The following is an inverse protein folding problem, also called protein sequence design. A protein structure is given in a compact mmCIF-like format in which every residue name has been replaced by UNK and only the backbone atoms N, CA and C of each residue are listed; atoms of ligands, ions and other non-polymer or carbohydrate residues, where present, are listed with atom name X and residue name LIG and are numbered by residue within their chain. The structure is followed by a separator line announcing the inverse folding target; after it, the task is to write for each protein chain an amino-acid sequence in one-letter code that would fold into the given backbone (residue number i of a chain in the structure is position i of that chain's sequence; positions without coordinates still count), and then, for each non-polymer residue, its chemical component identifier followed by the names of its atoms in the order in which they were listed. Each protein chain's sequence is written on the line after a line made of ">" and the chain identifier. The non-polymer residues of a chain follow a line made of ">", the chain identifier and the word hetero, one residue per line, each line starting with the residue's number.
data_IF_750591146548
#
_entry.id   IF_750591146548
#
_cell.length_a   1.000
_cell.length_b   1.000
_cell.length_c   1.000
_cell.angle_alpha   90.00
_cell.angle_beta   90.00
_cell.angle_gamma   90.00
#
_symmetry.space_group_name_H-M   'P 1'
#
loop_
_entity.id
_entity.type
_entity.pdbx_description
1 polymer ?
#
# COMPACT_ATOMS: atom_id res chain seq x y z
N UNK A 1 -4.07 -7.38 -15.33
CA UNK A 1 -2.81 -6.99 -14.50
C UNK A 1 -3.23 -6.45 -13.14
N UNK A 2 -3.23 -7.10 -12.26
CA UNK A 2 -3.16 -6.69 -11.12
C UNK A 2 -2.91 -5.19 -10.47
N UNK A 3 -3.89 -4.46 -9.61
CA UNK A 3 -3.96 -3.08 -9.22
C UNK A 3 -2.34 -2.88 -8.70
N UNK A 4 -1.60 -1.89 -8.89
CA UNK A 4 -0.75 -1.74 -8.33
C UNK A 4 -1.08 -1.12 -6.59
N UNK A 5 -1.51 -0.71 -6.39
CA UNK A 5 -2.00 -0.10 -4.92
C UNK A 5 -3.53 -0.41 -4.73
N UNK A 6 -4.27 -0.97 -3.57
CA UNK A 6 -5.29 -0.97 -3.58
C UNK A 6 -5.95 0.13 -2.64
N UNK A 7 -6.95 0.91 -2.63
CA UNK A 7 -7.37 1.76 -1.61
C UNK A 7 -8.67 1.07 -0.83
N UNK A 8 -8.46 1.39 0.53
CA UNK A 8 -9.99 0.53 0.93
C UNK A 8 -10.64 2.47 2.03
N UNK A 9 -11.76 2.01 2.19
CA UNK A 9 -12.47 3.15 3.25
C UNK A 9 -14.23 2.60 2.90
N UNK A 10 -14.60 3.30 3.93
CA UNK A 10 -15.75 3.14 4.30
C UNK A 10 -16.76 3.64 2.68
N UNK A 11 -17.18 2.59 1.93
CA UNK A 11 -18.17 3.21 0.73
C UNK A 11 -19.34 3.67 1.11
N UNK A 12 -19.66 3.43 2.14
CA UNK A 12 -21.42 3.73 2.57
C UNK A 12 -21.19 5.55 3.02
N UNK A 13 -20.12 5.90 3.44
CA UNK A 13 -19.51 7.16 3.81
C UNK A 13 -19.17 7.95 2.91
N UNK A 14 -18.38 7.35 1.81
CA UNK A 14 -18.02 7.86 0.78
C UNK A 14 -19.33 8.34 -0.47
N UNK A 15 -20.50 7.60 -0.28
CA UNK A 15 -21.59 7.66 -1.33
C UNK A 15 -23.00 8.54 -0.51
N UNK A 16 -23.15 8.46 0.38
CA UNK A 16 -24.09 9.34 1.42
C UNK A 16 -24.43 10.30 0.44
N UNK A 17 -25.72 10.61 1.05
CA UNK A 17 -26.36 11.93 0.28
C UNK A 17 -26.13 12.97 1.04
N UNK A 18 -26.00 12.99 2.57
CA UNK A 18 -26.00 13.88 3.45
C UNK A 18 -24.46 13.73 4.27
N UNK A 19 -23.96 15.13 3.22
CA UNK A 19 -21.99 15.43 3.67
C UNK A 19 -21.84 15.28 4.90
N UNK A 20 -22.85 15.33 6.34
CA UNK A 20 -22.29 15.90 7.50
C UNK A 20 -22.10 14.24 8.24
N UNK A 21 -23.13 12.84 7.54
CA UNK A 21 -23.03 11.79 8.10
C UNK A 21 -22.22 10.96 7.02
N UNK A 22 -20.73 11.35 6.08
CA UNK A 22 -20.45 11.13 5.51
C UNK A 22 -18.81 10.77 5.69
N UNK A 23 -18.44 11.17 6.84
CA UNK A 23 -17.19 11.51 6.77
C UNK A 23 -16.34 10.12 6.74
N UNK A 24 -15.06 10.01 5.95
CA UNK A 24 -14.40 8.80 6.01
C UNK A 24 -12.78 9.64 6.81
N UNK A 25 -13.32 8.53 7.81
CA UNK A 25 -12.11 9.07 9.26
C UNK A 25 -10.95 8.05 8.81
N UNK A 26 -10.84 6.60 8.05
CA UNK A 26 -9.64 6.17 8.07
C UNK A 26 -9.88 5.38 6.60
N UNK A 27 -9.16 5.70 5.91
CA UNK A 27 -8.27 4.58 4.56
C UNK A 27 -7.18 4.14 4.51
N UNK A 28 -7.01 3.18 4.23
CA UNK A 28 -6.27 2.23 4.10
C UNK A 28 -5.98 1.90 2.91
N UNK A 29 -4.37 1.59 2.52
CA UNK A 29 -3.45 1.66 1.72
C UNK A 29 -2.98 0.69 1.66
N UNK A 30 -2.87 -0.71 0.97
CA UNK A 30 -2.72 -1.98 0.64
C UNK A 30 -1.13 -1.62 -0.87
N UNK A 31 -0.45 -2.54 -0.79
CA UNK A 31 0.39 -3.09 -1.72
C UNK A 31 0.72 -4.56 -1.42
N UNK A 32 0.38 -5.53 -2.17
CA UNK A 32 0.35 -6.78 -2.51
C UNK A 32 1.39 -6.91 -3.79
N UNK A 33 2.75 -7.27 -2.40
CA UNK A 33 4.24 -7.03 -2.62
C UNK A 33 4.27 -8.34 -3.73
N UNK A 34 4.26 -9.85 -3.62
CA UNK A 34 3.75 -10.68 -4.89
C UNK A 34 3.34 -10.48 -5.82
N UNK A 35 2.34 -9.87 -6.35
CA UNK A 35 1.55 -9.60 -7.37
C UNK A 35 2.27 -8.25 -8.02
N UNK A 36 2.73 -7.69 -7.72
CA UNK A 36 3.49 -6.17 -8.57
C UNK A 36 5.01 -6.48 -8.99
N UNK A 37 5.52 -5.85 -10.08
CA UNK A 37 6.68 -5.85 -10.21
C UNK A 37 7.68 -4.66 -9.33
N UNK A 38 8.52 -5.16 -9.12
CA UNK A 38 9.84 -4.57 -8.74
C UNK A 38 10.01 -3.44 -9.90
N UNK A 39 9.88 -3.26 -10.77
CA UNK A 39 10.47 -2.46 -11.86
C UNK A 39 9.22 -1.12 -11.67
N UNK A 40 8.11 -1.34 -11.07
CA UNK A 40 6.70 -0.28 -10.98
C UNK A 40 7.22 0.72 -9.74
N UNK A 41 8.45 0.05 -8.88
CA UNK A 41 8.30 0.69 -7.40
C UNK A 41 7.32 1.36 -6.73
N UNK A 42 6.56 0.07 -6.76
CA UNK A 42 5.14 -0.21 -5.56
C UNK A 42 5.66 0.55 -4.23
N UNK A 43 6.50 0.56 -3.93
CA UNK A 43 6.28 1.25 -2.64
C UNK A 43 6.61 2.15 -2.45
N UNK A 44 7.53 2.99 -3.40
CA UNK A 44 8.26 4.27 -3.82
C UNK A 44 6.65 4.97 -3.95
N UNK A 45 5.63 4.31 -4.78
CA UNK A 45 4.20 4.66 -5.43
C UNK A 45 3.54 4.80 -4.10
N UNK A 46 3.43 4.18 -3.06
CA UNK A 46 2.62 4.02 -1.84
C UNK A 46 3.12 4.87 -0.80
N UNK A 47 4.20 5.33 -0.64
CA UNK A 47 4.59 6.22 0.24
C UNK A 47 4.41 7.50 -0.42
N UNK A 48 4.31 7.68 -2.35
CA UNK A 48 3.77 9.18 -2.42
C UNK A 48 2.21 9.63 -2.15
N UNK A 49 1.35 8.48 -2.57
CA UNK A 49 0.08 8.52 -2.67
C UNK A 49 -0.20 8.61 -1.06
N UNK A 50 0.48 7.66 -0.16
CA UNK A 50 0.24 7.98 1.28
C UNK A 50 0.33 9.21 1.98
N UNK A 51 1.11 9.93 1.88
CA UNK A 51 1.48 11.50 2.19
C UNK A 51 0.43 12.30 1.13
N UNK A 52 0.50 12.12 -0.18
CA UNK A 52 -0.90 13.29 -0.43
C UNK A 52 -2.36 12.94 0.64
N UNK A 53 -2.52 11.55 0.51
CA UNK A 53 -3.83 11.71 1.74
C UNK A 53 -3.73 12.41 2.52
N UNK A 54 -2.60 12.04 3.70
CA UNK A 54 -2.80 12.42 4.85
C UNK A 54 -2.46 14.18 4.53
N UNK A 55 -1.57 14.92 3.09
CA UNK A 55 -1.64 16.21 3.08
C UNK A 55 -3.07 16.67 2.97
N UNK A 56 -3.97 15.80 2.17
CA UNK A 56 -5.11 16.50 1.76
C UNK A 56 -6.25 16.53 2.69
N UNK A 57 -6.47 15.11 3.62
CA UNK A 57 -7.24 14.81 4.39
C UNK A 57 -6.62 15.54 6.23
N UNK A 58 -5.45 16.20 5.97
CA UNK A 58 -5.17 16.85 7.73
C UNK A 58 -4.97 15.05 7.90
N UNK A 59 -4.63 14.33 7.50
CA UNK A 59 -4.76 12.98 8.28
C UNK A 59 -3.18 12.41 8.63
N UNK A 60 -3.13 11.35 9.65
CA UNK A 60 -1.75 10.99 10.21
C UNK A 60 -1.43 9.61 9.36
N UNK A 61 -0.53 9.17 9.24
CA UNK A 61 0.22 8.01 8.82
C UNK A 61 0.23 6.84 9.78
N UNK A 62 -0.09 5.90 9.13
CA UNK A 62 -0.28 4.96 10.83
C UNK A 62 -0.30 3.63 10.43
N UNK A 63 0.13 2.65 11.19
CA UNK A 63 -0.11 1.15 10.73
C UNK A 63 -1.03 0.72 10.83
N UNK A 64 -1.28 -0.78 10.32
CA UNK A 64 -2.54 -1.48 10.35
C UNK A 64 -3.75 -1.21 11.85
N UNK A 65 -2.58 -1.03 13.16
CA UNK A 65 -3.63 -0.97 14.03
C UNK A 65 -3.77 0.47 14.84
N UNK A 66 -3.31 1.34 13.89
CA UNK A 66 -4.37 2.97 13.72
C UNK A 66 -2.79 3.75 14.85
N UNK A 67 -1.69 2.90 14.93
CA UNK A 67 -0.41 3.87 15.64
C UNK A 67 0.26 4.26 14.66
N UNK A 68 0.26 6.28 15.02
CA UNK A 68 1.29 6.57 14.15
C UNK A 68 2.56 6.12 13.48
N UNK A 69 2.77 6.03 12.23
CA UNK A 69 3.73 5.55 11.76
C UNK A 69 5.47 6.53 11.42
N UNK A 70 6.26 6.50 12.29
CA UNK A 70 7.43 7.95 12.10
C UNK A 70 7.77 7.83 10.59
N UNK A 71 8.49 8.88 10.28
CA UNK A 71 9.04 9.06 9.13
C UNK A 71 10.41 8.08 9.31
N UNK A 72 10.90 7.92 10.01
CA UNK A 72 12.01 7.13 10.11
C UNK A 72 11.65 5.91 10.04
N UNK A 73 10.40 5.19 9.62
CA UNK A 73 10.43 3.83 9.70
C UNK A 73 10.05 3.17 8.15
N UNK A 74 10.06 4.81 6.98
CA UNK A 74 10.25 3.97 5.45
C UNK A 74 11.03 3.29 4.99
N UNK A 75 12.33 3.97 5.51
CA UNK A 75 13.23 3.48 4.83
C UNK A 75 13.98 1.92 5.28
N UNK A 76 13.73 1.85 6.50
CA UNK A 76 13.76 0.11 7.13
C UNK A 76 12.69 -0.34 6.22
N UNK A 77 11.75 -0.03 6.10
CA UNK A 77 11.11 -0.73 5.37
C UNK A 77 11.16 -1.04 3.48
N UNK A 78 11.82 0.12 3.28
CA UNK A 78 11.72 0.04 1.43
C UNK A 78 12.96 -0.82 1.73
N UNK A 79 14.25 -1.34 2.72
CA UNK A 79 15.47 -2.20 2.64
C UNK A 79 14.56 -3.34 2.89
N UNK A 80 14.19 -3.44 3.37
CA UNK A 80 13.34 -4.79 3.64
C UNK A 80 12.36 -5.09 2.47
N UNK A 81 12.09 -4.76 1.74
CA UNK A 81 11.35 -5.02 0.93
C UNK A 81 12.21 -4.94 -0.50
N UNK A 82 13.37 -4.35 -0.61
CA UNK A 82 14.60 -5.06 -1.57
C UNK A 82 15.05 -6.48 -1.51
N UNK A 83 15.02 -6.57 -0.27
CA UNK A 83 15.54 -7.48 0.30
C UNK A 83 15.00 -8.73 -0.11
N UNK A 84 13.84 -8.94 -0.10
CA UNK A 84 12.32 -9.39 -0.42
C UNK A 84 11.95 -10.19 -1.60
N UNK A 85 12.68 -8.86 -2.41
CA UNK A 85 12.56 -9.35 -4.13
C UNK A 85 13.48 -9.86 -4.26
N UNK A 86 14.87 -10.08 -3.79
CA UNK A 86 16.04 -10.51 -4.08
C UNK A 86 16.12 -12.00 -3.62
N UNK A 87 15.02 -12.12 -2.42
CA UNK A 87 15.02 -13.37 -2.27
C UNK A 87 14.13 -14.63 -2.84
N UNK A 88 12.80 -13.09 -3.54
CA UNK A 88 12.13 -14.34 -4.73
C UNK A 88 12.94 -14.41 -5.66
N UNK A 89 13.49 -13.62 -6.55
CA UNK A 89 14.55 -13.36 -7.57
C UNK A 89 15.20 -14.98 -7.49
N UNK A 90 16.01 -14.67 -6.54
CA UNK A 90 17.02 -15.95 -6.03
C UNK A 90 16.31 -17.30 -6.17
N UNK A 91 14.91 -17.56 -6.22
CA UNK A 91 14.14 -18.43 -6.01
C UNK A 91 12.93 -18.93 -7.37
N UNK A 92 13.38 -17.94 -8.43
CA UNK A 92 12.73 -17.76 -9.78
C UNK A 92 11.06 -17.81 -9.57
N UNK A 93 11.04 -16.97 -8.35
CA UNK A 93 9.47 -16.21 -8.02
C UNK A 93 9.66 -14.51 -8.08
N UNK A 94 10.07 -14.19 -8.95
CA UNK A 94 10.87 -12.76 -9.31
C UNK A 94 8.92 -11.68 -9.09
N UNK A 95 8.77 -11.34 -7.80
CA UNK A 95 7.63 -10.43 -8.17
C UNK A 95 6.77 -10.18 -9.17
N UNK A 96 5.48 -10.06 -9.55
CA UNK A 96 4.69 -9.79 -10.48
C UNK A 96 4.96 -11.06 -11.39
N UNK A 97 5.83 -12.03 -11.47
CA UNK A 97 5.96 -12.88 -12.64
C UNK A 97 4.62 -13.84 -12.60
N UNK A 98 4.30 -14.59 -13.55
CA UNK A 98 3.07 -15.55 -13.61
C UNK A 98 3.25 -16.45 -12.59
N UNK A 99 4.27 -17.20 -12.06
CA UNK A 99 4.37 -18.33 -11.03
C UNK A 99 4.47 -17.67 -9.53
N UNK A 100 4.73 -16.16 -9.57
CA UNK A 100 4.46 -15.77 -8.11
C UNK A 100 3.01 -15.32 -7.58
N UNK A 101 2.63 -14.80 -9.07
CA UNK A 101 1.18 -14.37 -8.78
C UNK A 101 0.13 -15.46 -8.39
N UNK A 102 0.67 -16.42 -9.04
CA UNK A 102 -0.15 -17.98 -8.64
C UNK A 102 -0.31 -18.26 -7.45
N UNK A 103 1.20 -18.61 -7.02
CA UNK A 103 1.80 -18.96 -5.70
C UNK A 103 1.09 -18.01 -4.43
N UNK A 104 0.75 -16.53 -4.70
CA UNK A 104 -0.04 -15.73 -3.44
C UNK A 104 -0.68 -15.88 -4.14
N UNK A 105 -1.83 -16.17 -4.96
CA UNK A 105 -3.32 -15.83 -5.19
C UNK A 105 -4.33 -16.68 -3.78
#
# INVERSE_FOLDING_TARGET
>A
LPPLLTLGFDTAAALADDPDQSAIRDITLSLDVAQVHRSEQPFARLRDVGKALCDAMDGVLCDQNGHPLPAMAMDPITADLELLYDQLDGRDLSAGSVLARRLFS
#
